data_IF_566824284799
#
_entry.id   IF_566824284799
#
_cell.length_a   1.000
_cell.length_b   1.000
_cell.length_c   1.000
_cell.angle_alpha   90.00
_cell.angle_beta   90.00
_cell.angle_gamma   90.00
#
_symmetry.space_group_name_H-M   'P 1'
#
loop_
_entity.id
_entity.type
_entity.pdbx_description
1 polymer ?
#
# COMPACT_ATOMS: atom_id res chain seq x y z
N UNK A 1 -17.55 -18.09 -11.01
CA UNK A 1 -17.45 -16.61 -10.24
C UNK A 1 -15.90 -16.01 -10.76
N UNK A 2 -15.39 -14.78 -11.40
CA UNK A 2 -14.87 -14.64 -11.51
C UNK A 2 -13.75 -14.12 -10.39
N UNK A 3 -12.24 -14.34 -10.96
CA UNK A 3 -11.19 -14.71 -9.90
C UNK A 3 -10.80 -13.02 -8.98
N UNK A 4 -11.30 -13.02 -7.84
CA UNK A 4 -11.09 -10.99 -7.91
C UNK A 4 -9.77 -11.11 -6.96
N UNK A 5 -8.56 -10.43 -6.90
CA UNK A 5 -7.29 -10.42 -6.15
C UNK A 5 -7.69 -9.41 -4.92
N UNK A 6 -7.04 -9.22 -4.20
CA UNK A 6 -7.46 -8.66 -2.69
C UNK A 6 -5.93 -7.93 -2.41
N UNK A 7 -5.77 -6.96 -2.06
CA UNK A 7 -5.17 -5.85 -1.61
C UNK A 7 -4.96 -5.16 -0.90
N UNK A 8 -4.60 -5.56 0.52
CA UNK A 8 -4.92 -4.52 2.06
C UNK A 8 -3.70 -3.82 2.11
N UNK A 9 -4.12 -2.50 2.34
CA UNK A 9 -2.71 -1.51 2.82
C UNK A 9 -2.94 -1.55 4.21
N UNK A 10 -2.17 -1.45 5.20
CA UNK A 10 -1.82 -0.89 6.72
C UNK A 10 -1.36 0.68 6.48
N UNK A 11 -2.22 1.68 7.72
CA UNK A 11 -2.17 2.50 7.54
C UNK A 11 -2.03 3.06 9.22
N UNK A 12 -1.23 4.01 9.50
CA UNK A 12 -1.84 4.56 11.23
C UNK A 12 -1.39 6.40 11.25
N UNK A 13 -2.04 6.93 11.87
CA UNK A 13 -2.19 7.87 11.66
C UNK A 13 -2.74 8.59 10.83
N UNK A 14 -3.32 10.46 10.83
CA UNK A 14 -3.82 10.92 9.46
C UNK A 14 -3.12 11.23 8.55
N UNK A 15 -1.57 11.71 8.30
CA UNK A 15 -0.96 11.54 7.10
C UNK A 15 -0.77 10.28 6.37
N UNK A 16 -0.26 9.30 7.17
CA UNK A 16 -0.16 7.86 6.48
C UNK A 16 -1.65 7.39 6.43
N UNK A 17 -2.76 8.00 6.37
CA UNK A 17 -3.95 7.38 6.14
C UNK A 17 -4.14 8.26 4.68
N UNK A 18 -3.48 9.10 4.81
CA UNK A 18 -3.59 9.85 3.11
C UNK A 18 -2.76 9.47 2.19
N UNK A 19 -1.59 8.83 2.77
CA UNK A 19 -1.01 7.79 1.23
C UNK A 19 -1.42 6.87 1.20
N UNK A 20 -2.21 5.99 2.27
CA UNK A 20 -2.52 4.34 2.17
C UNK A 20 -3.81 4.97 1.43
N UNK A 21 -4.87 5.81 0.91
CA UNK A 21 -5.16 6.27 -0.05
C UNK A 21 -4.98 6.41 -1.26
N UNK A 22 -3.85 7.37 -1.03
CA UNK A 22 -3.10 7.50 -2.87
C UNK A 22 -2.31 6.21 -3.30
N UNK A 23 -1.96 5.49 -2.40
CA UNK A 23 -1.16 3.72 -2.57
C UNK A 23 -3.22 3.32 -3.54
N UNK A 24 -4.10 2.72 -2.44
CA UNK A 24 -5.09 2.20 -3.30
C UNK A 24 -5.11 2.92 -4.39
N UNK A 25 -5.18 4.29 -4.93
CA UNK A 25 -6.14 5.02 -5.67
C UNK A 25 -5.37 4.94 -6.88
N UNK A 26 -3.98 5.23 -6.89
CA UNK A 26 -3.09 5.11 -8.07
C UNK A 26 -3.39 3.65 -8.40
N UNK A 27 -3.35 2.35 -7.29
CA UNK A 27 -3.34 0.67 -8.27
C UNK A 27 -4.81 0.77 -8.92
N UNK A 28 -5.51 1.13 -8.39
CA UNK A 28 -6.74 0.85 -8.74
C UNK A 28 -6.73 1.80 -10.66
N UNK A 29 -6.33 2.98 -10.70
CA UNK A 29 -6.39 3.50 -11.70
C UNK A 29 -5.50 3.10 -12.48
N UNK A 30 -4.00 2.33 -12.36
CA UNK A 30 -3.26 1.71 -13.40
C UNK A 30 -3.70 0.38 -13.41
N UNK A 31 -4.93 -0.15 -13.06
CA UNK A 31 -5.30 -1.35 -13.07
C UNK A 31 -6.43 -1.62 -13.94
N UNK A 32 -7.01 0.27 -13.75
CA UNK A 32 -8.13 -0.02 -14.99
C UNK A 32 -7.42 1.00 -16.03
N UNK A 33 -6.85 1.02 -16.83
CA UNK A 33 -5.86 1.64 -17.70
C UNK A 33 -5.01 0.08 -18.15
N UNK A 34 -4.80 -1.13 -16.96
CA UNK A 34 -4.56 -2.26 -18.28
C UNK A 34 -6.09 -3.20 -18.37
N UNK A 35 -7.10 -2.30 -18.83
CA UNK A 35 -8.72 -2.97 -18.72
C UNK A 35 -9.23 -3.87 -17.87
N UNK A 36 -8.60 -3.48 -16.39
CA UNK A 36 -9.11 -4.67 -15.37
C UNK A 36 -10.50 -3.76 -15.06
N UNK A 37 -11.26 -4.42 -14.10
CA UNK A 37 -12.16 -3.96 -13.17
C UNK A 37 -11.60 -3.84 -11.70
N UNK A 38 -11.78 -2.86 -11.23
CA UNK A 38 -10.69 -2.02 -10.07
C UNK A 38 -11.94 -1.59 -8.87
N UNK A 39 -11.84 -2.03 -7.50
CA UNK A 39 -12.69 -1.72 -6.79
C UNK A 39 -11.68 -0.76 -5.67
N UNK A 40 -11.79 0.34 -5.34
CA UNK A 40 -10.57 1.24 -3.94
C UNK A 40 -12.05 1.77 -3.07
N UNK A 41 -11.14 1.00 -2.06
CA UNK A 41 -12.25 1.98 -0.43
C UNK A 41 -11.24 1.83 0.52
N UNK A 42 -11.74 2.44 1.70
CA UNK A 42 -11.81 2.54 3.22
C UNK A 42 -12.38 1.86 4.19
N UNK A 43 -11.32 1.18 4.96
CA UNK A 43 -12.31 1.10 6.39
C UNK A 43 -12.65 2.12 7.23
N UNK A 44 -13.39 2.87 7.11
CA UNK A 44 -14.07 4.22 7.24
C UNK A 44 -14.11 4.34 8.84
N UNK A 45 -13.57 4.75 10.03
CA UNK A 45 -13.53 4.85 11.23
C UNK A 45 -13.78 6.09 12.00
N UNK A 46 -14.92 6.47 12.43
CA UNK A 46 -14.91 8.06 12.49
C UNK A 46 -14.66 7.99 14.07
N UNK A 47 -13.16 7.76 14.35
CA UNK A 47 -13.13 8.33 15.61
C UNK A 47 -12.22 9.82 15.86
N UNK A 48 -12.90 10.19 17.00
CA UNK A 48 -12.37 11.90 17.04
C UNK A 48 -10.54 12.13 17.42
N UNK A 49 -10.11 10.93 17.55
CA UNK A 49 -8.94 10.57 17.89
C UNK A 49 -8.07 10.16 16.48
N UNK A 50 -7.52 10.30 15.20
CA UNK A 50 -7.04 9.10 14.83
C UNK A 50 -5.26 9.38 14.32
N UNK A 51 -5.13 9.94 15.59
CA UNK A 51 -3.50 10.31 15.29
C UNK A 51 -2.47 8.73 15.44
N UNK A 52 -3.03 7.66 16.10
CA UNK A 52 -2.31 6.30 16.64
C UNK A 52 -2.91 5.19 15.97
N UNK A 53 -4.44 5.43 15.78
CA UNK A 53 -5.74 4.60 14.99
C UNK A 53 -4.58 4.00 13.57
N UNK A 54 -4.83 2.60 13.83
CA UNK A 54 -4.26 1.38 13.05
C UNK A 54 -5.71 1.63 11.76
N UNK A 55 -5.43 1.91 10.55
CA UNK A 55 -6.56 1.66 9.84
C UNK A 55 -6.37 1.11 8.64
N UNK A 56 -7.48 0.52 7.36
CA UNK A 56 -7.06 -0.60 6.51
C UNK A 56 -7.50 0.16 5.38
N UNK A 57 -6.99 0.24 3.96
CA UNK A 57 -7.41 0.38 2.83
C UNK A 57 -7.31 -1.03 2.12
N UNK A 58 -8.11 -0.67 1.08
CA UNK A 58 -8.34 -1.93 -0.08
C UNK A 58 -8.21 -1.63 -1.41
N UNK A 59 -7.81 -2.76 -2.11
CA UNK A 59 -7.74 -2.86 -3.57
C UNK A 59 -8.94 -4.10 -3.79
N UNK A 60 -9.55 -4.31 -4.53
CA UNK A 60 -9.74 -5.56 -5.48
C UNK A 60 -10.25 -5.42 -7.07
N UNK A 61 -9.06 -6.32 -7.40
CA UNK A 61 -9.04 -6.01 -8.95
C UNK A 61 -9.65 -7.45 -9.60
N UNK A 62 -9.90 -7.53 -10.72
CA UNK A 62 -10.38 -8.55 -11.45
C UNK A 62 -10.24 -8.54 -13.21
N UNK A 63 -10.59 -9.67 -13.63
CA UNK A 63 -10.28 -9.39 -15.42
C UNK A 63 -11.75 -9.58 -15.54
N UNK A 64 -12.78 -9.69 -15.03
CA UNK A 64 -14.20 -9.95 -15.22
C UNK A 64 -15.28 -8.75 -14.16
N UNK A 65 -16.18 -8.38 -14.34
CA UNK A 65 -17.08 -7.06 -13.58
C UNK A 65 -16.98 -7.87 -12.54
N UNK A 66 -16.72 -7.02 -11.22
CA UNK A 66 -17.05 -7.52 -10.07
C UNK A 66 -18.22 -7.78 -9.58
N UNK A 67 -18.86 -8.43 -9.48
CA UNK A 67 -20.43 -8.40 -9.08
C UNK A 67 -20.60 -8.09 -7.33
N UNK A 68 -19.87 -8.84 -6.26
CA UNK A 68 -20.29 -7.62 -5.10
C UNK A 68 -19.55 -6.87 -4.89
N UNK A 69 -20.27 -5.64 -5.18
CA UNK A 69 -19.95 -4.21 -5.47
C UNK A 69 -19.85 -3.74 -3.72
N UNK A 70 -20.69 -4.38 -2.79
CA UNK A 70 -20.86 -3.79 -1.29
C UNK A 70 -20.11 -4.76 -0.37
N UNK A 71 -18.75 -4.44 -0.10
CA UNK A 71 -18.05 -5.55 0.62
C UNK A 71 -17.21 -4.40 1.16
N UNK A 72 -17.17 -4.41 2.51
CA UNK A 72 -16.14 -3.49 4.07
C UNK A 72 -14.95 -3.96 4.06
N UNK A 73 -14.78 -5.18 3.95
CA UNK A 73 -13.23 -5.42 4.35
C UNK A 73 -12.56 -6.45 3.20
N UNK A 74 -11.38 -7.08 2.92
CA UNK A 74 -10.91 -8.17 2.22
C UNK A 74 -11.12 -9.28 2.60
N UNK A 75 -11.66 -10.05 2.27
CA UNK A 75 -12.18 -11.89 3.08
C UNK A 75 -10.71 -12.71 2.87
N UNK A 76 -10.33 -12.50 1.31
CA UNK A 76 -9.10 -13.55 1.19
C UNK A 76 -7.65 -12.97 0.51
N UNK A 77 -6.61 -12.22 1.45
CA UNK A 77 -5.85 -11.28 1.06
C UNK A 77 -4.77 -12.00 0.54
N UNK A 78 -4.49 -11.89 -0.81
CA UNK A 78 -3.06 -12.17 -1.75
C UNK A 78 -2.03 -11.35 -1.33
N UNK A 79 -2.37 -9.98 -1.22
CA UNK A 79 -1.39 -9.27 -0.73
C UNK A 79 -1.01 -7.97 0.59
N UNK A 80 -0.65 -8.11 1.14
CA UNK A 80 -0.77 -6.67 2.19
C UNK A 80 0.45 -5.88 2.22
N UNK A 81 -0.06 -4.53 2.38
CA UNK A 81 1.56 -3.28 2.22
C UNK A 81 1.05 -2.94 3.45
N UNK A 82 2.34 -2.67 4.39
CA UNK A 82 2.19 -2.20 5.60
C UNK A 82 3.46 -0.78 4.82
N UNK A 83 2.48 0.61 5.44
CA UNK A 83 3.09 1.92 4.87
C UNK A 83 3.68 2.17 6.62
N UNK A 84 3.18 2.05 7.45
CA UNK A 84 3.98 1.97 8.83
C UNK A 84 4.43 0.89 9.98
N UNK A 85 5.67 0.69 9.55
CA UNK A 85 6.17 -0.28 9.93
C UNK A 85 5.85 -0.75 11.51
N UNK A 86 5.60 0.16 12.08
CA UNK A 86 5.80 0.01 13.66
C UNK A 86 4.53 -0.45 13.63
N UNK A 87 3.35 -1.07 13.37
CA UNK A 87 1.93 -1.67 13.20
C UNK A 87 2.43 -3.16 13.52
N UNK A 88 3.32 -3.84 13.12
CA UNK A 88 3.94 -4.65 12.70
C UNK A 88 4.04 -5.79 13.96
N UNK A 89 4.72 -5.34 15.19
CA UNK A 89 4.79 -5.35 15.91
C UNK A 89 3.59 -5.63 17.59
N UNK A 90 2.42 -5.25 17.06
CA UNK A 90 1.18 -4.72 17.92
C UNK A 90 -0.03 -5.41 17.10
N UNK A 91 0.02 -6.20 15.79
CA UNK A 91 -1.45 -6.15 14.99
C UNK A 91 -0.79 -7.35 14.53
N UNK A 92 -1.62 -8.73 14.41
CA UNK A 92 -1.82 -9.33 13.40
C UNK A 92 -1.74 -9.59 12.06
N UNK A 93 -0.81 -8.82 11.54
CA UNK A 93 -1.10 -7.93 9.74
C UNK A 93 -1.74 -9.17 9.00
N UNK A 94 -1.43 -10.57 9.03
CA UNK A 94 -1.14 -11.19 8.22
C UNK A 94 -2.77 -12.28 8.48
N UNK A 95 -3.65 -11.52 9.14
CA UNK A 95 -4.78 -12.50 9.77
C UNK A 95 -5.50 -12.03 8.14
N UNK A 96 -5.72 -13.08 8.00
CA UNK A 96 -7.29 -13.96 6.76
C UNK A 96 -6.18 -13.91 5.69
N UNK A 97 -5.15 -13.53 5.42
CA UNK A 97 -4.29 -13.99 4.33
C UNK A 97 -4.45 -15.42 3.69
N UNK A 98 -4.55 -15.59 2.33
CA UNK A 98 -4.18 -16.97 1.84
C UNK A 98 -2.78 -17.47 1.83
N UNK A 99 -2.73 -19.10 2.49
CA UNK A 99 -0.90 -19.90 1.84
C UNK A 99 -0.24 -19.35 0.70
N UNK A 100 0.88 -18.66 1.06
CA UNK A 100 1.74 -18.00 -0.17
C UNK A 100 1.39 -16.74 -0.88
N UNK A 101 0.72 -15.72 0.26
CA UNK A 101 0.70 -14.42 0.07
C UNK A 101 1.67 -13.82 -0.17
N UNK A 102 1.72 -12.47 -0.33
CA UNK A 102 3.05 -11.50 -0.49
C UNK A 102 2.75 -10.20 0.54
N UNK A 103 3.94 -9.98 1.18
CA UNK A 103 3.80 -9.04 2.14
C UNK A 103 5.21 -8.10 1.73
N UNK A 104 4.37 -6.69 1.50
CA UNK A 104 5.45 -5.50 1.30
C UNK A 104 5.55 -4.27 2.49
N UNK A 105 6.28 -4.25 2.69
CA UNK A 105 6.74 -3.19 3.98
C UNK A 105 7.23 -1.93 3.21
N UNK A 106 7.04 -1.01 3.82
CA UNK A 106 7.98 0.20 3.62
C UNK A 106 8.88 0.08 4.66
N UNK A 107 10.33 0.10 4.47
CA UNK A 107 10.88 -0.01 5.61
C UNK A 107 12.65 -0.41 5.22
N UNK A 108 13.39 0.86 5.41
CA UNK A 108 14.73 0.61 5.40
C UNK A 108 15.62 -0.82 6.12
N UNK A 109 15.01 -1.38 7.28
CA UNK A 109 15.14 -2.52 7.55
C UNK A 109 15.70 -3.83 7.09
N UNK A 110 16.07 -4.67 7.20
CA UNK A 110 16.68 -6.13 6.19
C UNK A 110 15.31 -6.73 6.69
N UNK A 111 14.79 -7.63 5.61
CA UNK A 111 13.65 -8.46 5.55
C UNK A 111 13.95 -9.45 7.16
N UNK A 112 15.06 -10.18 7.03
CA UNK A 112 15.16 -10.70 8.66
C UNK A 112 14.77 -10.19 9.89
N UNK A 113 15.33 -8.89 9.67
CA UNK A 113 14.72 -8.15 11.16
C UNK A 113 13.29 -7.95 10.99
N UNK A 114 12.84 -7.71 10.16
CA UNK A 114 11.34 -7.98 9.85
C UNK A 114 10.62 -9.80 10.20
N UNK A 115 10.80 -10.12 9.78
CA UNK A 115 10.33 -11.51 9.79
C UNK A 115 10.13 -11.47 11.53
N UNK A 116 11.53 -11.21 12.17
CA UNK A 116 11.44 -11.60 13.92
C UNK A 116 9.57 -11.31 14.60
N UNK A 117 9.20 -10.15 13.72
CA UNK A 117 8.13 -9.91 14.52
C UNK A 117 6.53 -10.23 14.08
N UNK A 118 6.52 -10.75 12.76
CA UNK A 118 5.41 -12.03 11.81
C UNK A 118 5.34 -13.01 12.15
N UNK A 119 4.48 -13.19 13.83
CA UNK A 119 3.90 -14.89 13.86
C UNK A 119 3.77 -15.64 13.04
N UNK A 120 3.07 -15.29 12.02
CA UNK A 120 2.45 -16.14 11.51
C UNK A 120 3.40 -16.24 9.55
N UNK A 121 4.75 -15.93 9.81
CA UNK A 121 5.30 -15.67 8.43
C UNK A 121 5.49 -17.05 7.74
N UNK A 122 5.15 -18.28 7.66
CA UNK A 122 4.74 -20.01 7.23
C UNK A 122 3.25 -19.18 6.42
N UNK A 123 2.65 -18.61 6.41
CA UNK A 123 1.66 -17.99 5.29
C UNK A 123 1.97 -17.01 4.16
N UNK A 124 3.64 -16.44 4.25
CA UNK A 124 4.26 -15.41 3.35
C UNK A 124 4.99 -16.60 2.16
N UNK A 125 4.13 -16.61 0.96
CA UNK A 125 5.46 -17.36 -0.43
C UNK A 125 6.59 -16.05 -0.07
N UNK A 126 6.04 -14.72 -0.56
CA UNK A 126 7.13 -13.51 -1.17
C UNK A 126 6.69 -12.20 0.12
N UNK A 127 8.09 -11.66 0.40
CA UNK A 127 8.12 -10.64 1.42
C UNK A 127 8.69 -9.56 0.84
N UNK A 128 8.64 -8.58 0.70
CA UNK A 128 9.42 -7.15 0.19
C UNK A 128 9.42 -6.14 1.21
N UNK A 129 10.76 -5.16 0.70
CA UNK A 129 10.59 -4.25 1.68
C UNK A 129 11.41 -3.68 0.74
N UNK A 130 10.97 -1.86 0.77
CA UNK A 130 10.96 -0.96 0.24
C UNK A 130 10.83 0.56 1.43
N UNK A 131 12.27 1.55 0.91
CA UNK A 131 12.73 2.56 1.44
C UNK A 131 11.75 3.50 1.02
N UNK A 132 10.64 3.85 1.30
CA UNK A 132 9.60 4.50 0.10
C UNK A 132 10.17 6.44 1.02
N UNK A 133 10.48 6.03 2.30
CA UNK A 133 10.65 7.35 2.94
C UNK A 133 12.12 7.60 2.65
N UNK A 134 12.85 6.78 2.38
CA UNK A 134 14.65 7.27 1.94
C UNK A 134 14.36 7.78 0.32
N UNK A 135 13.27 7.41 -0.28
CA UNK A 135 13.35 7.56 -2.01
C UNK A 135 12.87 8.65 -1.88
N UNK A 136 11.66 9.49 -1.37
CA UNK A 136 11.19 10.70 -1.03
C UNK A 136 11.97 11.86 -0.70
N UNK A 137 13.33 11.41 0.18
CA UNK A 137 13.51 12.27 0.84
C UNK A 137 12.63 12.90 2.27
N UNK A 138 13.21 13.77 3.32
CA UNK A 138 12.23 14.54 3.90
C UNK A 138 11.82 15.52 3.67
N UNK A 139 10.49 15.54 3.32
CA UNK A 139 10.19 16.53 2.89
C UNK A 139 9.45 17.45 4.02
N UNK A 140 10.12 18.70 4.13
CA UNK A 140 9.56 19.45 5.70
C UNK A 140 8.44 20.24 4.95
N UNK A 141 7.66 20.39 5.93
CA UNK A 141 6.05 20.78 5.61
C UNK A 141 6.78 22.01 6.49
N UNK A 142 6.69 23.12 4.69
CA UNK A 142 6.88 25.02 5.21
C UNK A 142 5.67 25.25 5.78
N UNK A 143 5.56 25.55 6.98
CA UNK A 143 4.41 26.38 7.37
C UNK A 143 4.19 27.64 6.82
N UNK A 144 5.85 28.57 6.33
CA UNK A 144 6.01 29.87 6.26
C UNK A 144 5.47 30.68 5.34
N UNK A 145 4.33 30.67 4.71
CA UNK A 145 3.82 30.77 3.10
C UNK A 145 1.96 31.02 3.49
N UNK A 146 1.11 30.50 4.28
CA UNK A 146 -0.26 30.55 4.12
C UNK A 146 -0.51 31.82 4.61
N UNK A 147 -0.99 32.86 4.34
CA UNK A 147 -1.94 33.50 5.01
C UNK A 147 -3.59 32.68 4.20
N UNK A 148 -3.46 31.94 4.32
CA UNK A 148 -5.05 31.71 4.18
C UNK A 148 -5.06 29.77 3.36
N UNK A 149 -5.35 29.60 4.59
CA UNK A 149 -6.04 28.21 4.91
C UNK A 149 -4.93 26.94 4.21
N UNK A 150 -4.98 26.11 5.24
CA UNK A 150 -3.61 24.79 5.37
C UNK A 150 -4.68 24.02 3.80
N UNK A 151 -3.52 24.57 2.85
CA UNK A 151 -3.69 22.96 1.61
C UNK A 151 -3.26 21.94 1.62
N UNK A 152 -4.41 21.10 2.36
CA UNK A 152 -4.57 20.14 2.70
C UNK A 152 -4.04 19.26 1.43
N UNK A 153 -3.58 19.05 0.21
CA UNK A 153 -2.93 18.67 -0.67
C UNK A 153 -1.69 18.31 -0.96
N UNK A 154 -0.44 19.47 0.14
CA UNK A 154 0.32 19.47 0.64
C UNK A 154 0.82 18.52 1.87
N UNK A 155 -0.15 18.20 2.68
CA UNK A 155 -0.15 16.57 4.00
C UNK A 155 0.12 15.76 3.18
N UNK A 156 1.36 15.33 3.18
CA UNK A 156 1.93 13.87 3.08
C UNK A 156 3.02 13.76 2.52
N UNK A 157 3.91 12.89 2.99
CA UNK A 157 5.13 12.27 2.40
C UNK A 157 5.52 12.15 1.27
N UNK A 158 4.54 11.85 0.00
CA UNK A 158 4.71 11.74 -1.38
C UNK A 158 5.08 10.07 -1.56
N UNK A 159 4.91 9.14 -0.25
CA UNK A 159 5.62 7.60 -0.54
C UNK A 159 4.74 6.81 -0.97
N UNK A 160 3.38 7.40 -1.65
CA UNK A 160 2.76 6.39 -2.46
C UNK A 160 2.92 5.53 -3.72
N UNK A 161 3.82 6.63 -4.41
CA UNK A 161 3.96 6.51 -5.93
C UNK A 161 5.19 5.40 -5.57
N UNK A 162 6.19 5.43 -5.00
CA UNK A 162 7.49 4.47 -4.31
C UNK A 162 6.87 3.39 -4.02
N UNK A 163 5.48 2.99 -3.18
CA UNK A 163 5.13 1.86 -2.62
C UNK A 163 4.29 1.28 -3.68
N UNK A 164 3.63 1.94 -4.41
CA UNK A 164 2.90 1.40 -5.43
C UNK A 164 3.79 0.47 -6.90
N UNK A 165 4.90 1.45 -6.67
CA UNK A 165 5.57 0.89 -8.02
C UNK A 165 6.47 -0.41 -7.44
N UNK A 166 6.83 -0.32 -6.13
CA UNK A 166 7.48 -2.11 -5.28
C UNK A 166 6.22 -2.91 -5.57
N UNK A 167 5.18 -2.66 -5.09
CA UNK A 167 3.91 -3.14 -5.06
C UNK A 167 4.02 -4.30 -6.75
N UNK A 168 3.81 -2.96 -8.12
CA UNK A 168 3.47 -3.70 -8.79
C UNK A 168 4.87 -4.54 -9.00
N UNK A 169 6.33 -4.18 -8.74
CA UNK A 169 7.25 -5.43 -9.44
C UNK A 169 7.26 -6.53 -8.58
N UNK A 170 6.91 -6.10 -7.51
CA UNK A 170 6.46 -7.90 -6.60
C UNK A 170 5.62 -8.50 -6.79
N UNK A 171 4.16 -8.12 -7.42
CA UNK A 171 3.21 -9.06 -7.58
C UNK A 171 2.82 -9.42 -8.99
N UNK A 172 3.25 -8.16 -10.14
CA UNK A 172 2.83 -8.22 -11.52
C UNK A 172 1.56 -8.03 -11.73
N UNK A 173 0.59 -7.37 -10.51
CA UNK A 173 -0.82 -7.30 -11.07
C UNK A 173 -1.22 -5.82 -11.69
N UNK A 174 -0.30 -5.17 -11.80
CA UNK A 174 -0.31 -3.87 -12.73
C UNK A 174 1.16 -3.61 -13.85
N UNK A 175 1.05 -3.30 -15.24
CA UNK A 175 1.95 -2.56 -15.82
C UNK A 175 2.83 -1.32 -15.42
N UNK A 176 4.03 -1.59 -15.36
CA UNK A 176 4.72 -0.55 -14.91
C UNK A 176 4.58 1.00 -15.68
N UNK A 177 4.08 0.39 -17.06
CA UNK A 177 3.97 1.44 -18.42
C UNK A 177 2.52 2.38 -18.10
N UNK A 178 1.40 1.71 -17.21
CA UNK A 178 -0.05 1.88 -17.48
C UNK A 178 0.35 2.88 -15.70
N UNK A 179 1.13 1.93 -14.96
CA UNK A 179 1.23 2.68 -13.27
C UNK A 179 2.12 4.31 -13.77
N UNK A 180 3.14 3.88 -14.66
CA UNK A 180 3.74 5.53 -15.13
C UNK A 180 2.94 6.46 -15.62
N UNK A 181 1.90 6.70 -16.52
CA UNK A 181 0.75 7.07 -16.56
C UNK A 181 -0.08 7.77 -15.74
N UNK A 182 -0.14 7.32 -14.36
CA UNK A 182 -1.59 8.10 -13.55
C UNK A 182 -0.42 8.35 -12.34
N UNK A 183 0.78 7.85 -12.46
CA UNK A 183 1.53 8.21 -10.78
C UNK A 183 1.75 9.82 -10.85
N UNK A 184 1.80 11.09 -10.13
CA UNK A 184 2.27 12.32 -9.98
C UNK A 184 3.53 12.12 -10.35
N UNK A 185 4.13 11.24 -9.12
CA UNK A 185 6.07 11.29 -9.24
C UNK A 185 6.11 9.91 -9.95
N UNK A 186 6.69 9.63 -11.03
CA UNK A 186 7.04 8.99 -11.79
C UNK A 186 8.40 8.65 -11.57
N UNK A 187 9.29 9.41 -11.02
CA UNK A 187 10.63 9.31 -10.26
C UNK A 187 10.71 8.29 -9.38
N UNK A 188 10.08 8.62 -8.31
CA UNK A 188 9.52 7.84 -6.97
C UNK A 188 9.44 6.69 -7.59
N UNK A 189 7.95 6.24 -8.35
CA UNK A 189 7.55 5.18 -8.42
C UNK A 189 8.62 3.93 -9.44
N UNK A 190 9.31 4.76 -10.21
CA UNK A 190 10.53 3.90 -10.53
C UNK A 190 11.46 3.37 -9.88
N UNK A 191 12.03 4.62 -8.75
CA UNK A 191 13.09 3.95 -7.35
C UNK A 191 12.14 3.01 -7.04
N UNK A 192 11.06 3.12 -6.77
CA UNK A 192 10.14 1.78 -5.83
C UNK A 192 10.22 1.10 -6.42
N UNK A 193 9.68 0.89 -7.49
CA UNK A 193 9.77 -0.51 -8.77
C UNK A 193 11.49 -1.09 -8.79
N UNK A 194 12.54 -0.25 -8.93
CA UNK A 194 13.89 -0.95 -8.94
C UNK A 194 14.50 -1.13 -7.74
N UNK A 195 14.43 -0.50 -6.54
CA UNK A 195 14.96 -0.86 -5.21
C UNK A 195 14.13 -1.70 -4.17
N UNK A 196 13.28 -1.72 -4.83
CA UNK A 196 12.61 -3.14 -3.79
C UNK A 196 12.95 -4.45 -3.85
N UNK A 197 13.64 -4.84 -2.42
CA UNK A 197 14.13 -5.89 -2.15
C UNK A 197 12.87 -7.12 -2.16
N UNK A 198 13.49 -8.11 -2.16
CA UNK A 198 12.24 -9.22 -2.08
C UNK A 198 12.86 -10.43 -2.25
N UNK A 199 12.36 -11.33 -1.58
CA UNK A 199 12.77 -12.56 -1.18
C UNK A 199 11.46 -13.74 -0.96
N UNK A 200 11.68 -14.72 -1.62
CA UNK A 200 10.68 -16.03 -1.82
C UNK A 200 10.97 -16.67 -0.59
N UNK A 201 10.00 -16.96 -0.03
CA UNK A 201 10.03 -18.17 1.00
C UNK A 201 9.62 -19.55 1.25
N UNK A 202 9.22 -20.03 0.35
CA UNK A 202 8.38 -20.94 -0.29
C UNK A 202 8.99 -22.00 -1.47
#
# INVERSE_FOLDING_TARGET
MAKVHEITVWTRGVTMDKEGRDVINLFAQAAQMDGRHAQAFDNYEDLPDRVLVTTRKYVRLSDEEIEHKYVYTNDHREVVVIIEPTIIKGIDILRGMAKGGTLVINTNRSIDSMLKFIPNADLLGTIATVDADGITGVRTIDFSGSEGGVDTAGIGKGIAAPIVGAVAKVTGMIKKESLAKVASDVSGMERGYNEVKIRKLG
#
